data_IF_451128115347
#
_entry.id   IF_451128115347
#
_cell.length_a   1.000
_cell.length_b   1.000
_cell.length_c   1.000
_cell.angle_alpha   90.00
_cell.angle_beta   90.00
_cell.angle_gamma   90.00
#
_symmetry.space_group_name_H-M   'P 1'
#
loop_
_entity.id
_entity.type
_entity.pdbx_description
1 polymer ?
#
# COMPACT_ATOMS: atom_id res chain seq x y z
N UNK A 1 -22.39 -44.35 53.15
CA UNK A 1 -22.58 -45.92 52.94
C UNK A 1 -22.71 -46.14 52.17
N UNK A 2 -22.12 -46.80 51.23
CA UNK A 2 -20.67 -48.15 52.18
C UNK A 2 -19.95 -47.79 51.39
N UNK A 3 -18.55 -47.37 52.00
CA UNK A 3 -17.02 -48.47 52.39
C UNK A 3 -17.27 -49.73 51.62
N UNK A 4 -16.01 -50.22 50.55
CA UNK A 4 -15.30 -50.89 51.09
C UNK A 4 -13.57 -50.46 50.49
N UNK A 5 -12.68 -50.94 51.15
CA UNK A 5 -11.15 -50.99 51.30
C UNK A 5 -11.11 -52.98 50.67
N UNK A 6 -9.47 -52.96 50.01
CA UNK A 6 -9.28 -53.81 50.17
C UNK A 6 -7.74 -53.36 49.07
N UNK A 7 -6.76 -54.30 50.26
CA UNK A 7 -5.37 -53.98 49.92
C UNK A 7 -4.52 -54.77 48.52
N UNK A 8 -3.26 -54.06 48.14
CA UNK A 8 -2.48 -54.42 46.92
C UNK A 8 -1.95 -55.98 47.44
N UNK A 9 -1.49 -56.49 46.04
CA UNK A 9 -0.32 -57.67 46.60
C UNK A 9 0.65 -57.10 45.87
N UNK A 10 2.07 -57.26 46.77
CA UNK A 10 3.66 -56.76 46.25
C UNK A 10 3.93 -57.73 44.78
N UNK A 11 4.23 -57.82 44.54
CA UNK A 11 5.19 -58.91 42.98
C UNK A 11 6.46 -58.01 43.03
N UNK A 12 7.58 -58.52 43.41
CA UNK A 12 8.97 -58.94 43.08
C UNK A 12 9.59 -58.55 41.33
N UNK A 13 10.12 -57.64 41.72
CA UNK A 13 11.07 -56.78 39.86
C UNK A 13 12.05 -58.24 39.95
N UNK A 14 11.95 -58.69 39.01
CA UNK A 14 13.64 -59.87 38.56
C UNK A 14 14.10 -58.39 37.27
N UNK A 15 15.52 -58.46 37.83
CA UNK A 15 16.45 -57.65 37.12
C UNK A 15 16.73 -58.40 36.04
N UNK A 16 16.29 -57.52 34.47
CA UNK A 16 16.73 -57.79 33.19
C UNK A 16 17.72 -56.64 32.66
N UNK A 17 19.04 -57.01 32.58
CA UNK A 17 19.68 -56.25 31.80
C UNK A 17 19.09 -56.35 30.51
N UNK A 18 18.93 -55.12 29.97
CA UNK A 18 18.36 -54.58 28.60
C UNK A 18 19.96 -54.02 27.80
N UNK A 19 20.72 -54.98 26.84
CA UNK A 19 21.64 -54.62 26.31
C UNK A 19 21.12 -53.03 25.48
N UNK A 20 21.56 -52.21 25.46
CA UNK A 20 21.60 -51.00 24.96
C UNK A 20 22.15 -50.95 23.36
N UNK A 21 20.93 -51.53 21.79
CA UNK A 21 21.62 -51.39 20.69
C UNK A 21 21.73 -49.87 20.26
N UNK A 22 22.82 -49.18 19.40
CA UNK A 22 23.17 -48.21 19.54
C UNK A 22 21.96 -47.36 18.15
N UNK A 23 21.20 -46.20 18.22
CA UNK A 23 20.40 -45.54 17.88
C UNK A 23 21.16 -45.03 16.51
N UNK A 24 20.30 -45.91 15.13
CA UNK A 24 20.74 -44.68 14.10
C UNK A 24 20.71 -43.42 13.92
N UNK A 25 21.27 -42.76 12.95
CA UNK A 25 21.62 -41.42 12.97
C UNK A 25 20.50 -41.04 12.24
N UNK A 26 19.22 -39.75 12.54
CA UNK A 26 18.11 -39.39 11.84
C UNK A 26 18.83 -38.76 10.56
N UNK A 27 18.04 -38.45 9.47
CA UNK A 27 18.53 -38.25 8.08
C UNK A 27 18.99 -36.59 8.54
N UNK A 28 20.14 -36.00 7.93
CA UNK A 28 20.17 -34.55 7.81
C UNK A 28 19.06 -34.25 7.14
N UNK A 29 18.35 -33.11 7.30
CA UNK A 29 17.98 -32.16 6.63
C UNK A 29 18.91 -31.68 5.55
N UNK A 30 18.81 -32.01 4.87
CA UNK A 30 19.12 -31.03 3.13
C UNK A 30 18.86 -29.81 3.04
N UNK A 31 19.68 -28.84 3.42
CA UNK A 31 19.61 -27.55 3.32
C UNK A 31 19.13 -27.05 2.16
N UNK A 32 17.92 -26.51 2.07
CA UNK A 32 17.31 -26.00 0.74
C UNK A 32 18.52 -25.23 0.03
N UNK A 33 19.11 -24.89 -0.77
CA UNK A 33 19.73 -23.41 -1.25
C UNK A 33 18.94 -22.44 -1.23
N UNK A 34 19.21 -21.21 -0.88
CA UNK A 34 18.09 -20.53 -1.37
C UNK A 34 17.91 -20.25 -2.88
N UNK A 35 16.48 -20.07 -3.38
CA UNK A 35 16.45 -19.93 -4.72
C UNK A 35 17.23 -18.56 -4.96
N UNK A 36 17.53 -18.06 -6.04
CA UNK A 36 18.37 -16.89 -6.55
C UNK A 36 17.41 -16.37 -7.06
N UNK A 37 16.90 -15.19 -6.30
CA UNK A 37 15.79 -14.55 -6.76
C UNK A 37 16.32 -13.30 -7.92
N UNK A 38 15.95 -13.93 -8.99
CA UNK A 38 16.25 -13.05 -9.99
C UNK A 38 16.26 -11.27 -9.99
N UNK A 39 17.09 -11.34 -9.78
CA UNK A 39 17.66 -9.26 -9.57
C UNK A 39 17.68 -9.06 -10.90
N UNK A 40 16.18 -8.53 -11.18
CA UNK A 40 16.34 -7.84 -12.56
C UNK A 40 15.71 -6.60 -11.90
N UNK A 41 16.27 -5.82 -12.72
CA UNK A 41 16.47 -4.12 -12.06
C UNK A 41 15.20 -3.55 -12.14
N UNK A 42 14.48 -3.62 -11.36
CA UNK A 42 13.44 -2.58 -11.18
C UNK A 42 12.78 -2.00 -12.28
N UNK A 43 12.26 -1.74 -13.70
CA UNK A 43 11.56 -1.39 -14.99
C UNK A 43 11.00 0.16 -14.26
N UNK A 44 11.93 0.89 -14.79
CA UNK A 44 11.32 2.22 -14.42
C UNK A 44 10.23 2.57 -14.85
N UNK A 45 8.94 3.04 -13.85
CA UNK A 45 7.25 3.29 -14.28
C UNK A 45 7.24 3.77 -15.24
N UNK A 46 6.59 4.04 -16.40
CA UNK A 46 6.75 5.06 -17.40
C UNK A 46 6.30 6.23 -16.54
N UNK A 47 6.51 7.39 -17.45
CA UNK A 47 5.75 8.54 -17.54
C UNK A 47 4.49 8.61 -17.57
N UNK A 48 3.61 9.70 -16.61
CA UNK A 48 2.19 10.02 -16.16
C UNK A 48 1.45 10.81 -18.00
N UNK A 49 0.70 10.38 -18.75
CA UNK A 49 0.32 11.08 -20.16
C UNK A 49 0.17 12.94 -19.34
N UNK A 50 0.25 13.50 -20.84
CA UNK A 50 0.02 15.11 -20.58
C UNK A 50 -1.27 15.61 -19.81
N UNK A 51 -1.60 16.73 -19.30
CA UNK A 51 -2.82 17.04 -18.71
C UNK A 51 -3.15 18.23 -18.94
N UNK A 52 -2.32 18.76 -20.40
CA UNK A 52 -2.72 19.89 -21.13
C UNK A 52 -4.33 20.00 -21.28
N UNK A 53 -5.18 19.33 -21.60
CA UNK A 53 -6.56 19.07 -21.99
C UNK A 53 -7.44 19.53 -20.58
N UNK A 54 -7.18 19.27 -19.85
CA UNK A 54 -7.83 19.18 -18.59
C UNK A 54 -6.92 20.85 -18.47
N UNK A 55 -6.15 21.11 -18.10
CA UNK A 55 -5.18 22.40 -18.12
C UNK A 55 -6.29 23.44 -18.84
N UNK A 56 -6.32 23.34 -19.96
CA UNK A 56 -6.87 23.99 -20.99
C UNK A 56 -8.45 24.63 -20.89
N UNK A 57 -9.03 23.00 -20.21
CA UNK A 57 -10.60 23.08 -19.94
C UNK A 57 -10.63 24.05 -18.82
N UNK A 58 -9.98 23.97 -17.92
CA UNK A 58 -10.27 24.93 -16.27
C UNK A 58 -9.90 26.34 -16.54
N UNK A 59 -8.67 26.59 -17.82
CA UNK A 59 -8.90 28.01 -18.10
C UNK A 59 -10.11 28.60 -19.21
N UNK A 60 -11.03 27.33 -19.83
CA UNK A 60 -11.63 28.28 -20.49
C UNK A 60 -13.23 27.99 -19.87
N UNK A 61 -13.38 27.58 -18.84
CA UNK A 61 -14.48 27.21 -17.98
C UNK A 61 -14.52 28.98 -17.10
N UNK A 62 -13.51 28.88 -16.41
CA UNK A 62 -12.86 30.06 -15.73
C UNK A 62 -13.82 30.07 -14.67
N UNK A 63 -14.95 29.69 -14.37
CA UNK A 63 -15.73 29.21 -13.04
C UNK A 63 -14.60 28.78 -11.68
N UNK A 64 -15.16 28.74 -11.06
CA UNK A 64 -14.59 28.31 -9.69
C UNK A 64 -14.75 26.97 -9.84
N UNK A 65 -13.89 25.96 -9.30
CA UNK A 65 -13.89 24.82 -9.24
C UNK A 65 -15.47 24.40 -8.00
N UNK A 66 -16.09 22.67 -8.39
CA UNK A 66 -17.25 23.09 -7.30
C UNK A 66 -16.52 22.39 -6.43
N UNK A 67 -16.68 22.66 -5.50
CA UNK A 67 -16.13 22.22 -3.72
C UNK A 67 -17.06 22.16 -3.12
N UNK A 68 -17.63 21.38 -2.46
CA UNK A 68 -18.24 20.61 -1.28
C UNK A 68 -17.45 20.73 -0.01
N UNK A 69 -18.23 21.50 0.91
CA UNK A 69 -17.32 21.00 2.46
C UNK A 69 -18.55 19.70 2.78
N UNK A 70 -17.53 18.71 2.79
CA UNK A 70 -18.22 17.51 3.75
C UNK A 70 -17.87 17.68 4.95
N UNK A 71 -17.02 18.38 5.70
CA UNK A 71 -16.54 18.10 6.85
C UNK A 71 -15.71 19.98 7.20
N UNK A 72 -16.49 20.91 7.49
CA UNK A 72 -15.85 21.90 7.92
C UNK A 72 -14.20 22.41 7.98
N UNK A 73 -13.64 22.85 7.18
CA UNK A 73 -12.02 22.88 7.36
C UNK A 73 -11.21 21.69 7.18
N UNK A 74 -11.89 20.45 6.94
CA UNK A 74 -11.12 18.84 6.85
C UNK A 74 -11.33 18.20 5.54
N UNK A 75 -12.63 18.32 5.16
CA UNK A 75 -13.03 17.48 4.37
C UNK A 75 -13.33 17.98 3.22
N UNK A 76 -12.95 18.20 2.08
CA UNK A 76 -13.33 18.43 0.37
C UNK A 76 -13.69 17.50 -0.52
N UNK A 77 -14.80 17.96 -1.30
CA UNK A 77 -15.06 16.81 -2.54
C UNK A 77 -15.08 18.08 -3.58
N UNK A 78 -14.35 17.71 -4.74
CA UNK A 78 -14.31 18.21 -5.70
C UNK A 78 -14.77 17.43 -6.89
N UNK A 79 -16.27 18.05 -7.74
CA UNK A 79 -16.34 17.42 -8.31
C UNK A 79 -15.76 17.96 -10.05
N UNK A 80 -15.33 16.61 -11.14
CA UNK A 80 -15.02 16.91 -12.42
C UNK A 80 -13.24 17.43 -12.25
N UNK A 81 -12.82 16.84 -11.20
CA UNK A 81 -11.20 17.45 -10.65
C UNK A 81 -10.37 16.94 -12.27
N UNK A 82 -10.52 16.01 -12.77
CA UNK A 82 -10.14 15.15 -14.19
C UNK A 82 -11.35 14.79 -14.92
N UNK A 83 -11.52 14.65 -16.15
CA UNK A 83 -11.64 14.46 -17.02
C UNK A 83 -11.90 12.64 -17.24
N UNK A 84 -12.95 12.11 -17.30
CA UNK A 84 -13.19 10.51 -17.70
C UNK A 84 -11.89 10.41 -18.95
N UNK A 85 -11.81 11.08 -19.69
CA UNK A 85 -10.58 10.41 -21.05
C UNK A 85 -9.31 10.82 -20.57
N UNK A 86 -8.91 11.50 -19.23
CA UNK A 86 -7.21 11.64 -18.66
C UNK A 86 -7.53 10.95 -18.25
N UNK A 87 -8.13 10.25 -17.26
CA UNK A 87 -8.46 9.07 -16.03
C UNK A 87 -8.65 7.81 -16.88
N UNK A 88 -8.58 7.22 -18.27
CA UNK A 88 -8.59 5.87 -18.75
C UNK A 88 -7.07 6.48 -19.51
N UNK A 89 -6.84 7.50 -20.06
CA UNK A 89 -5.46 7.86 -20.50
C UNK A 89 -4.50 7.31 -19.45
N UNK A 90 -4.29 8.07 -18.27
CA UNK A 90 -3.70 7.55 -16.97
C UNK A 90 -3.52 6.33 -16.49
N UNK A 91 -4.66 5.91 -16.46
CA UNK A 91 -4.95 4.06 -16.33
C UNK A 91 -3.81 3.24 -17.68
N UNK A 92 -4.51 3.53 -18.94
CA UNK A 92 -4.15 2.86 -20.01
C UNK A 92 -2.31 2.88 -20.24
N UNK A 93 -2.15 3.98 -20.01
CA UNK A 93 -0.07 4.54 -19.67
C UNK A 93 0.36 3.79 -18.51
N UNK A 94 -0.06 3.54 -17.47
CA UNK A 94 0.03 2.53 -16.49
C UNK A 94 0.32 1.04 -16.93
N UNK A 95 -1.19 0.43 -17.39
CA UNK A 95 -1.18 -0.78 -17.89
C UNK A 95 -0.24 -1.32 -18.63
N UNK A 96 0.28 0.19 -19.79
CA UNK A 96 0.77 -0.66 -21.29
C UNK A 96 2.46 -0.47 -20.63
N UNK A 97 2.94 0.35 -19.50
CA UNK A 97 4.25 0.61 -19.37
C UNK A 97 5.02 -0.57 -18.46
N UNK A 98 4.51 -0.87 -17.37
CA UNK A 98 4.84 -2.35 -17.11
C UNK A 98 3.88 -2.70 -15.75
N UNK A 99 2.58 -2.44 -15.55
CA UNK A 99 1.18 -2.53 -14.67
C UNK A 99 1.32 -2.17 -13.86
N UNK A 100 0.82 -2.07 -12.45
CA UNK A 100 0.38 -1.80 -11.09
C UNK A 100 1.47 -3.62 -10.29
N UNK A 101 2.81 -2.88 -9.46
CA UNK A 101 2.98 -3.82 -8.97
C UNK A 101 2.16 -4.39 -7.55
N UNK A 102 2.59 -5.30 -7.46
CA UNK A 102 1.74 -5.68 -5.98
C UNK A 102 2.57 -5.45 -4.99
N UNK A 103 1.63 -4.23 -4.16
CA UNK A 103 2.08 -3.87 -2.66
C UNK A 103 1.93 -4.31 -1.06
N UNK A 104 2.46 -4.44 -0.75
CA UNK A 104 2.03 -5.43 0.97
C UNK A 104 2.70 -4.67 1.80
N UNK A 105 2.23 -4.85 3.37
CA UNK A 105 2.84 -3.84 4.19
C UNK A 105 3.20 -4.85 5.52
N UNK A 106 4.11 -4.97 6.41
CA UNK A 106 4.10 -5.21 8.05
C UNK A 106 3.13 -5.48 8.54
N UNK A 107 1.93 -4.35 8.87
CA UNK A 107 0.86 -4.04 9.26
C UNK A 107 1.13 -3.39 10.66
N UNK A 108 0.06 -2.88 11.45
CA UNK A 108 0.19 -2.12 12.36
C UNK A 108 0.95 -2.53 13.55
N UNK A 109 1.84 -3.60 14.12
CA UNK A 109 2.77 -3.78 14.80
C UNK A 109 4.22 -2.68 14.54
N UNK A 110 4.19 -2.46 13.12
CA UNK A 110 5.10 -1.62 12.58
C UNK A 110 4.92 -0.57 11.86
N UNK A 111 3.85 -0.09 13.02
CA UNK A 111 3.80 1.27 12.55
C UNK A 111 2.89 1.61 10.99
N UNK A 112 2.67 0.59 10.18
CA UNK A 112 2.28 0.80 8.89
C UNK A 112 0.61 0.34 8.83
N UNK A 113 0.00 1.08 7.63
CA UNK A 113 -1.25 0.11 8.10
C UNK A 113 -1.39 -1.22 7.15
N UNK A 114 -2.23 -2.08 7.39
CA UNK A 114 -2.16 -2.87 6.61
C UNK A 114 -2.67 -2.86 5.25
N UNK A 115 -2.29 -3.04 4.54
CA UNK A 115 -2.31 -2.95 2.78
C UNK A 115 -2.07 -4.27 1.86
N UNK A 116 -2.58 -4.28 1.10
CA UNK A 116 -2.50 -5.39 -0.07
C UNK A 116 -3.02 -4.08 -1.50
N UNK A 117 -2.51 -4.16 -2.22
CA UNK A 117 -3.08 -3.42 -3.82
C UNK A 117 -2.47 -3.27 -4.95
N UNK A 118 -2.74 -3.18 -6.13
CA UNK A 118 -1.70 -2.89 -6.93
C UNK A 118 -1.40 -1.41 -6.81
N UNK A 119 0.02 -1.06 -6.85
CA UNK A 119 0.54 0.01 -6.35
C UNK A 119 1.28 0.21 -7.75
N UNK A 120 1.22 1.94 -8.67
CA UNK A 120 2.20 2.72 -9.53
C UNK A 120 2.77 3.95 -8.48
N UNK A 121 4.20 3.90 -8.51
CA UNK A 121 4.54 5.15 -8.08
C UNK A 121 5.57 5.44 -8.57
N UNK A 122 5.90 7.03 -9.22
CA UNK A 122 6.72 7.84 -9.52
C UNK A 122 6.96 8.74 -9.43
N UNK A 123 8.28 9.61 -9.34
CA UNK A 123 8.61 11.01 -9.19
C UNK A 123 8.39 11.61 -10.60
N UNK A 124 7.69 12.86 -10.29
CA UNK A 124 6.95 13.43 -11.78
C UNK A 124 6.51 14.82 -11.34
N UNK A 125 7.48 15.41 -11.56
CA UNK A 125 7.31 16.99 -11.39
C UNK A 125 6.47 18.27 -12.24
N UNK A 126 6.46 17.41 -13.27
CA UNK A 126 5.80 17.98 -14.63
C UNK A 126 3.85 17.47 -14.59
N UNK A 127 3.62 16.29 -14.39
CA UNK A 127 2.78 15.88 -14.07
C UNK A 127 2.30 16.25 -12.50
N UNK A 128 2.70 16.44 -11.61
CA UNK A 128 2.43 17.43 -10.09
C UNK A 128 2.18 18.90 -10.39
N UNK A 129 2.72 19.60 -11.20
CA UNK A 129 2.23 20.74 -11.66
C UNK A 129 1.13 21.23 -12.28
N UNK A 130 1.06 20.37 -13.24
CA UNK A 130 -0.34 20.18 -14.40
C UNK A 130 -1.36 19.78 -13.59
N UNK A 131 -1.21 18.82 -12.77
CA UNK A 131 -2.25 18.45 -12.00
C UNK A 131 -2.76 19.68 -10.96
N UNK A 132 -1.47 20.08 -10.05
CA UNK A 132 -1.77 21.48 -9.57
C UNK A 132 -3.27 22.45 -10.30
N UNK A 133 -2.59 22.85 -11.62
CA UNK A 133 -3.10 23.75 -12.46
C UNK A 133 -4.40 23.41 -13.00
N UNK A 134 -4.50 21.70 -13.19
CA UNK A 134 -5.93 20.90 -14.21
C UNK A 134 -7.34 21.35 -12.73
N UNK A 135 -7.01 21.11 -11.39
CA UNK A 135 -7.98 21.38 -10.34
C UNK A 135 -8.09 22.83 -9.58
N UNK A 136 -6.96 23.77 -10.29
CA UNK A 136 -7.13 25.23 -10.06
C UNK A 136 -6.56 25.03 -8.51
N UNK A 137 -5.66 24.46 -8.12
CA UNK A 137 -5.19 24.30 -6.35
C UNK A 137 -5.51 25.47 -5.75
N UNK A 138 -5.09 26.40 -5.98
CA UNK A 138 -5.46 27.76 -5.04
C UNK A 138 -6.67 27.65 -4.66
N UNK A 139 -7.82 27.86 -5.77
CA UNK A 139 -8.76 28.34 -5.49
C UNK A 139 -9.47 26.82 -4.44
N UNK A 140 -9.16 25.76 -4.91
CA UNK A 140 -9.54 24.69 -4.31
C UNK A 140 -9.25 24.10 -2.96
N UNK A 141 -8.00 24.82 -2.51
CA UNK A 141 -7.68 24.44 -1.43
C UNK A 141 -7.48 25.54 -0.38
N UNK A 142 -8.05 26.97 -0.93
CA UNK A 142 -8.20 28.19 -0.31
C UNK A 142 -8.47 27.95 1.10
N UNK A 143 -9.17 27.17 1.47
CA UNK A 143 -9.76 27.43 3.31
C UNK A 143 -8.65 26.30 4.37
N UNK A 144 -8.07 26.24 3.80
CA UNK A 144 -6.59 25.50 4.71
C UNK A 144 -5.22 25.47 4.49
N UNK A 145 -5.13 25.94 3.48
CA UNK A 145 -3.42 25.65 3.55
C UNK A 145 -3.33 27.43 2.52
N UNK A 146 -3.24 28.36 2.73
CA UNK A 146 -2.70 29.66 2.45
C UNK A 146 -1.63 29.39 1.61
N UNK A 147 -0.35 28.72 2.08
CA UNK A 147 1.00 28.57 1.65
C UNK A 147 1.19 27.44 0.46
N UNK A 148 -0.36 26.91 0.22
CA UNK A 148 0.02 25.59 -0.54
C UNK A 148 0.40 25.99 -2.49
N UNK A 149 1.00 25.33 -2.80
CA UNK A 149 1.73 25.88 -4.13
C UNK A 149 1.96 25.10 -5.03
N UNK A 150 1.18 23.65 -5.13
CA UNK A 150 1.51 22.38 -5.79
C UNK A 150 1.48 21.03 -4.72
N UNK A 151 1.17 20.13 -5.76
CA UNK A 151 1.27 18.68 -5.12
C UNK A 151 2.83 18.16 -4.83
N UNK A 152 2.73 16.95 -3.89
CA UNK A 152 4.22 15.94 -4.30
C UNK A 152 3.93 15.79 -5.50
N UNK A 153 5.65 15.73 -6.10
CA UNK A 153 5.87 15.35 -7.06
C UNK A 153 6.68 13.42 -7.22
N UNK A 154 6.12 13.13 -6.14
CA UNK A 154 5.70 11.28 -5.83
C UNK A 154 4.63 10.73 -5.91
N UNK A 155 4.33 10.67 -7.59
CA UNK A 155 2.28 10.87 -7.77
C UNK A 155 2.86 9.01 -7.43
N UNK A 156 1.38 8.32 -7.23
CA UNK A 156 1.18 7.12 -6.56
C UNK A 156 -0.79 6.83 -7.04
N UNK A 157 -0.57 6.10 -7.83
CA UNK A 157 -1.63 5.24 -8.34
C UNK A 157 -2.06 3.62 -7.67
N UNK A 158 -2.92 3.71 -6.97
CA UNK A 158 -3.49 2.73 -6.22
C UNK A 158 -4.42 1.79 -7.17
N UNK A 159 -4.21 0.43 -7.61
CA UNK A 159 -5.40 -0.40 -7.88
C UNK A 159 -5.98 -1.57 -7.16
N UNK A 160 -7.12 -1.36 -7.06
CA UNK A 160 -7.98 -2.35 -5.75
C UNK A 160 -8.76 -3.47 -6.95
N UNK A 161 -8.52 -4.60 -6.66
CA UNK A 161 -9.30 -5.51 -7.50
C UNK A 161 -10.38 -5.78 -6.65
N UNK A 162 -11.59 -5.39 -6.28
CA UNK A 162 -12.74 -5.70 -5.43
C UNK A 162 -13.14 -6.86 -4.91
N UNK A 163 -12.98 -8.32 -5.86
CA UNK A 163 -12.81 -9.58 -5.16
C UNK A 163 -11.88 -10.05 -4.99
N UNK A 164 -10.47 -9.60 -4.90
CA UNK A 164 -9.46 -9.97 -4.30
C UNK A 164 -9.04 -10.21 -2.59
N UNK A 165 -9.59 -9.61 -2.38
CA UNK A 165 -8.91 -9.17 -0.71
C UNK A 165 -8.36 -7.58 -0.73
N UNK A 166 -7.96 -7.35 -2.27
CA UNK A 166 -7.80 -5.92 -1.94
C UNK A 166 -7.68 -4.67 -0.93
N UNK A 167 -7.24 -4.25 0.01
CA UNK A 167 -7.38 -3.20 0.83
C UNK A 167 -5.94 -2.58 1.48
N UNK A 168 -6.66 -1.51 2.20
CA UNK A 168 -5.53 -0.34 3.01
C UNK A 168 -6.41 -0.11 4.10
N UNK A 169 -6.24 -0.57 5.19
CA UNK A 169 -6.55 -0.58 6.26
C UNK A 169 -6.09 0.97 7.04
N UNK A 170 -7.61 1.69 7.83
CA UNK A 170 -7.04 3.22 8.66
C UNK A 170 -5.65 3.31 8.60
N UNK A 171 -5.45 4.26 8.58
CA UNK A 171 -4.41 4.84 9.11
C UNK A 171 -3.84 6.46 9.24
N UNK A 172 -2.71 7.05 9.45
CA UNK A 172 -2.53 8.57 9.48
C UNK A 172 -1.41 8.56 8.80
N UNK A 173 -1.59 9.56 7.75
CA UNK A 173 -0.20 9.90 6.35
C UNK A 173 0.47 10.67 7.20
N UNK A 174 2.08 10.47 6.93
CA UNK A 174 3.37 10.88 7.40
C UNK A 174 3.41 12.42 7.10
N UNK A 175 3.72 13.20 7.67
CA UNK A 175 4.35 14.72 6.86
C UNK A 175 5.52 14.56 6.36
N UNK A 176 5.65 15.05 4.81
CA UNK A 176 7.02 14.54 4.41
C UNK A 176 7.91 15.95 3.98
N UNK A 177 8.57 15.69 3.93
CA UNK A 177 9.47 17.12 3.54
C UNK A 177 10.45 16.96 2.59
N UNK A 178 9.50 17.81 0.99
CA UNK A 178 9.77 17.44 -0.22
C UNK A 178 10.97 19.21 -0.32
N UNK A 179 12.09 18.90 -0.84
CA UNK A 179 12.55 20.30 -1.24
C UNK A 179 12.46 21.25 -0.55
N UNK A 180 12.50 20.77 1.02
CA UNK A 180 12.79 21.61 1.95
C UNK A 180 11.12 22.31 2.21
N UNK A 181 10.25 22.11 1.48
CA UNK A 181 8.46 22.23 1.63
C UNK A 181 8.22 20.95 2.79
N UNK A 182 7.23 21.33 3.55
CA UNK A 182 6.50 20.39 4.27
C UNK A 182 5.31 20.26 3.54
N UNK A 183 5.07 18.86 3.48
CA UNK A 183 3.05 18.66 3.44
C UNK A 183 2.44 19.17 4.73
N UNK A 184 1.04 19.67 3.80
CA UNK A 184 0.02 20.44 4.85
C UNK A 184 -0.10 19.19 6.08
#
# INVERSE_FOLDING_TARGET
KFSHSHRAPSRRSPHMSARVAPSRPMPRHRRVAPTATSTRAPAVAPSLPSLARDVERRRREDAAPNVVRVLENEIIVVDDALSRATCEEIIRTIEDGNGFAHATSRGPKYGEAWRSNGRYAREDETFARALWDAVDGKRTFEFELDDASGFNPNIRVYKYAGDTGDHFGPHVDERVTVRGRRSG
#
